data_IF_314015637266
#
_entry.id   IF_314015637266
#
_cell.length_a   1.000
_cell.length_b   1.000
_cell.length_c   1.000
_cell.angle_alpha   90.00
_cell.angle_beta   90.00
_cell.angle_gamma   90.00
#
_symmetry.space_group_name_H-M   'P 1'
#
loop_
_entity.id
_entity.type
_entity.pdbx_description
1 polymer ?
#
# COMPACT_ATOMS: atom_id res chain seq x y z
N UNK A 1 -12.63 4.93 6.78
CA UNK A 1 -11.40 4.51 5.84
C UNK A 1 -10.41 4.41 6.43
N UNK A 2 -9.70 5.16 6.95
CA UNK A 2 -8.15 4.88 7.81
C UNK A 2 -8.25 3.92 8.53
N UNK A 3 -9.18 3.80 9.86
CA UNK A 3 -9.10 3.02 11.20
C UNK A 3 -9.17 1.41 10.55
N UNK A 4 -10.20 1.54 9.21
CA UNK A 4 -10.33 -0.11 9.02
C UNK A 4 -9.39 -0.79 8.12
N UNK A 5 -8.38 0.27 7.67
CA UNK A 5 -7.23 -0.30 6.79
C UNK A 5 -6.45 -0.81 7.73
N UNK A 6 -6.34 0.40 8.93
CA UNK A 6 -5.20 0.21 10.10
C UNK A 6 -5.54 -0.73 10.82
N UNK A 7 -7.05 -1.62 11.53
CA UNK A 7 -7.26 -2.40 11.64
C UNK A 7 -6.58 -3.98 11.05
N UNK A 8 -6.81 -3.88 9.37
CA UNK A 8 -6.52 -4.51 8.56
C UNK A 8 -4.77 -5.14 8.93
N UNK A 9 -4.18 -3.79 9.14
CA UNK A 9 -2.68 -3.34 9.11
C UNK A 9 -2.12 -4.60 10.42
N UNK A 10 -3.16 -3.68 11.47
CA UNK A 10 -2.37 -4.39 12.66
C UNK A 10 -3.01 -5.98 12.76
N UNK A 11 -4.25 -6.69 12.39
CA UNK A 11 -4.24 -8.33 12.18
C UNK A 11 -3.17 -8.64 11.24
N UNK A 12 -2.59 -8.20 10.17
CA UNK A 12 -1.52 -9.01 9.39
C UNK A 12 -0.56 -8.75 10.23
N UNK A 13 -0.39 -7.85 10.93
CA UNK A 13 0.92 -7.57 12.31
C UNK A 13 0.92 -8.88 12.92
N UNK A 14 0.26 -8.97 13.30
CA UNK A 14 -0.06 -10.14 14.59
C UNK A 14 -0.11 -11.37 13.77
N UNK A 15 -0.31 -11.36 12.39
CA UNK A 15 -0.04 -12.80 11.88
C UNK A 15 1.42 -12.95 11.67
N UNK A 16 2.12 -11.80 11.71
CA UNK A 16 3.35 -11.80 11.20
C UNK A 16 4.07 -11.59 9.48
N UNK A 17 2.45 -11.47 8.55
CA UNK A 17 2.69 -10.70 7.53
C UNK A 17 3.43 -9.28 7.54
N UNK A 18 4.29 -9.71 6.27
CA UNK A 18 4.96 -8.57 5.86
C UNK A 18 3.92 -7.41 5.12
N UNK A 19 3.92 -6.02 6.36
CA UNK A 19 3.83 -4.63 5.72
C UNK A 19 4.58 -3.87 4.82
N UNK A 20 3.75 -3.85 3.56
CA UNK A 20 4.47 -2.91 2.53
C UNK A 20 3.81 -1.71 2.70
N UNK A 21 4.26 -0.43 3.09
CA UNK A 21 4.40 1.45 2.74
C UNK A 21 4.28 1.94 1.56
N UNK A 22 3.94 1.79 0.66
CA UNK A 22 4.03 2.45 -0.48
C UNK A 22 3.81 3.83 -0.47
N UNK A 23 4.80 4.84 -0.40
CA UNK A 23 4.53 6.28 -0.42
C UNK A 23 5.03 6.62 -1.60
N UNK A 24 3.80 7.48 -2.15
CA UNK A 24 3.66 7.70 -3.73
C UNK A 24 5.00 9.58 -3.40
N UNK A 25 6.02 9.31 -4.35
CA UNK A 25 6.67 10.64 -4.34
C UNK A 25 5.64 11.30 -5.63
N UNK A 26 5.37 12.25 -5.40
CA UNK A 26 4.46 13.33 -6.45
C UNK A 26 5.20 13.95 -7.16
N UNK A 27 4.53 14.51 -8.18
CA UNK A 27 5.75 15.23 -9.04
C UNK A 27 5.81 17.03 -8.43
N UNK A 28 6.78 17.37 -8.40
CA UNK A 28 7.35 18.98 -8.05
C UNK A 28 6.50 19.41 -8.96
N UNK A 29 5.94 20.41 -7.78
CA UNK A 29 4.93 21.47 -7.94
C UNK A 29 3.41 21.41 -7.30
N UNK A 30 3.47 19.85 -7.36
CA UNK A 30 1.96 19.03 -6.85
C UNK A 30 1.77 19.78 -5.66
N UNK A 31 0.21 19.18 -4.95
CA UNK A 31 -0.22 19.30 -3.21
C UNK A 31 0.56 18.07 -2.75
N UNK A 32 1.50 16.72 -3.41
CA UNK A 32 1.95 15.73 -3.25
C UNK A 32 3.45 15.80 -3.27
N UNK A 33 3.82 16.78 -4.09
CA UNK A 33 5.40 16.76 -3.99
C UNK A 33 6.02 16.31 -2.96
N UNK A 34 7.29 15.48 -2.89
CA UNK A 34 7.86 15.63 -1.81
C UNK A 34 8.57 16.37 -1.08
N UNK A 35 8.14 15.84 0.50
CA UNK A 35 7.97 16.76 1.38
C UNK A 35 7.19 18.01 1.70
N UNK A 36 5.70 17.52 0.79
CA UNK A 36 4.61 18.70 0.77
C UNK A 36 3.92 17.92 2.49
N UNK A 37 2.99 18.73 2.78
CA UNK A 37 1.93 18.59 3.81
C UNK A 37 1.14 17.16 3.20
N UNK A 38 0.75 17.29 2.19
CA UNK A 38 -0.04 15.92 1.31
C UNK A 38 0.76 14.74 0.78
N UNK A 39 1.83 14.81 1.24
CA UNK A 39 3.09 13.69 1.02
C UNK A 39 3.51 13.03 1.93
N UNK A 40 3.15 13.94 3.04
CA UNK A 40 2.82 13.10 5.03
C UNK A 40 2.71 11.94 5.16
N UNK A 41 2.93 10.50 5.05
CA UNK A 41 2.30 9.52 5.62
C UNK A 41 0.91 10.17 6.84
N UNK A 42 -0.15 9.71 6.61
CA UNK A 42 -1.44 9.54 7.54
C UNK A 42 -0.89 8.96 9.12
N UNK A 43 -1.42 9.85 9.91
CA UNK A 43 -0.87 9.63 11.09
C UNK A 43 -0.48 8.38 11.95
N UNK A 44 -1.75 7.65 11.03
CA UNK A 44 -2.26 6.17 11.38
C UNK A 44 -1.54 5.02 10.93
N UNK A 45 -0.95 5.55 9.91
CA UNK A 45 0.10 4.58 8.51
C UNK A 45 1.25 4.81 9.33
N UNK A 46 2.17 4.16 10.08
CA UNK A 46 3.52 3.91 10.74
C UNK A 46 4.04 2.89 10.23
N UNK A 47 5.20 2.93 9.12
CA UNK A 47 5.89 2.10 9.49
C UNK A 47 6.56 1.77 10.86
N UNK A 48 6.47 0.20 11.13
CA UNK A 48 7.00 -0.27 12.27
C UNK A 48 8.33 -0.96 12.33
N UNK A 49 8.84 -1.46 13.03
CA UNK A 49 10.11 -2.66 13.07
C UNK A 49 9.40 -4.12 12.34
N UNK A 50 10.37 -4.08 11.43
CA UNK A 50 9.53 -5.02 10.54
C UNK A 50 9.01 -4.74 9.36
N UNK A 51 8.50 -4.12 8.74
CA UNK A 51 7.62 -3.46 7.65
C UNK A 51 8.45 -2.56 6.56
N UNK A 52 8.13 -2.27 5.61
CA UNK A 52 8.71 -2.03 4.35
C UNK A 52 8.37 -1.13 4.25
N UNK A 53 8.66 0.44 4.24
CA UNK A 53 8.54 1.32 3.28
C UNK A 53 9.61 1.36 2.62
N UNK A 54 8.78 2.11 1.31
CA UNK A 54 8.92 1.87 -0.02
C UNK A 54 8.36 3.53 -0.77
N UNK A 55 9.35 4.14 -1.68
CA UNK A 55 9.08 5.46 -2.30
C UNK A 55 9.31 4.91 -3.67
N UNK A 56 7.97 5.24 -3.92
CA UNK A 56 7.47 4.75 -5.82
C UNK A 56 7.26 6.13 -5.89
N UNK A 57 7.56 6.15 -7.66
CA UNK A 57 6.81 7.08 -8.54
C UNK A 57 6.00 6.90 -9.30
N UNK A 58 4.19 7.40 -9.35
CA UNK A 58 3.11 6.70 -9.81
C UNK A 58 3.09 6.67 -10.85
N UNK A 59 2.25 5.55 -11.82
CA UNK A 59 1.43 4.84 -11.13
C UNK A 59 1.89 3.11 -10.80
N UNK A 60 3.35 2.80 -11.38
CA UNK A 60 4.00 1.93 -10.59
C UNK A 60 4.99 1.86 -9.95
N UNK A 61 4.86 0.91 -8.90
CA UNK A 61 6.15 0.51 -7.66
C UNK A 61 7.12 -0.32 -8.36
N UNK A 62 6.11 -1.55 -9.04
CA UNK A 62 7.57 -2.45 -9.79
C UNK A 62 8.40 -2.02 -10.42
N UNK A 63 8.38 -0.83 -10.71
CA UNK A 63 9.62 -0.33 -11.97
C UNK A 63 10.00 0.96 -11.72
N UNK A 64 9.34 1.72 -10.64
CA UNK A 64 10.20 2.80 -9.77
C UNK A 64 11.01 2.55 -8.81
N UNK A 65 10.73 1.57 -8.05
CA UNK A 65 11.26 1.28 -6.65
C UNK A 65 11.91 -0.35 -6.58
N UNK A 66 12.05 -0.62 -5.66
CA UNK A 66 13.04 -1.93 -5.53
C UNK A 66 12.09 -3.16 -4.75
N UNK A 67 10.43 -2.77 -4.89
CA UNK A 67 9.27 -3.66 -4.49
C UNK A 67 9.38 -5.26 -5.08
N UNK A 68 10.03 -5.10 -5.95
CA UNK A 68 10.39 -6.62 -6.63
C UNK A 68 11.17 -7.70 -6.05
N UNK A 69 12.32 -6.23 -5.65
CA UNK A 69 13.28 -7.27 -5.39
C UNK A 69 13.49 -7.48 -3.86
N UNK A 70 13.01 -6.87 -3.08
CA UNK A 70 11.92 -7.16 -1.13
C UNK A 70 11.67 -7.95 -0.91
N UNK A 71 10.30 -8.05 -1.97
CA UNK A 71 9.39 -9.03 -1.63
C UNK A 71 10.21 -10.67 -2.29
N UNK A 72 11.30 -10.45 -3.09
CA UNK A 72 11.64 -11.94 -3.63
C UNK A 72 12.74 -12.04 -2.51
N UNK A 73 13.18 -11.02 -1.84
CA UNK A 73 14.00 -11.85 -0.79
C UNK A 73 13.42 -12.19 0.02
N UNK A 74 12.24 -11.34 0.65
CA UNK A 74 11.49 -12.33 1.74
C UNK A 74 10.29 -13.49 1.32
N UNK A 75 11.12 -13.81 0.36
CA UNK A 75 10.09 -14.98 -0.40
C UNK A 75 9.02 -14.76 -0.49
N UNK A 76 7.81 -13.83 -0.45
CA UNK A 76 6.49 -13.69 -0.84
C UNK A 76 6.23 -13.92 -1.99
N UNK A 77 5.01 -14.66 -1.87
CA UNK A 77 4.62 -15.07 -3.41
C UNK A 77 3.09 -14.79 -3.31
N UNK A 78 2.49 -14.26 -1.85
CA UNK A 78 0.94 -13.10 -2.02
C UNK A 78 1.42 -12.13 -1.95
N UNK A 79 0.17 -11.56 -2.48
CA UNK A 79 0.30 -10.22 -2.38
C UNK A 79 -1.42 -9.48 -1.87
N UNK A 80 -1.79 -8.42 -1.01
CA UNK A 80 -2.88 -8.24 -0.73
C UNK A 80 -2.46 -6.49 -0.91
N UNK A 81 -3.19 -6.13 -1.90
CA UNK A 81 -3.59 -4.45 -1.96
C UNK A 81 -4.43 -3.84 -1.03
N UNK A 82 -3.81 -2.98 -0.32
CA UNK A 82 -5.03 -2.26 0.65
C UNK A 82 -5.39 -0.86 -0.42
N UNK A 83 -5.75 -0.54 -1.06
CA UNK A 83 -5.98 1.09 -1.98
C UNK A 83 -7.28 1.27 -2.38
N UNK A 84 -7.74 2.40 -2.70
CA UNK A 84 -8.88 3.02 -2.95
C UNK A 84 -9.52 1.98 -4.23
N UNK A 85 -10.76 1.84 -4.00
CA UNK A 85 -11.65 1.49 -4.90
C UNK A 85 -11.80 2.20 -6.23
N UNK A 86 -11.08 1.53 -7.62
CA UNK A 86 -11.08 2.34 -8.54
C UNK A 86 -9.96 3.02 -9.26
N UNK A 87 -8.89 3.05 -7.73
CA UNK A 87 -7.95 3.92 -8.41
C UNK A 87 -7.18 3.29 -9.48
N UNK A 88 -6.63 4.55 -10.23
CA UNK A 88 -5.30 3.22 -11.38
C UNK A 88 -4.48 3.32 -10.83
N UNK A 89 -3.66 3.13 -9.53
CA UNK A 89 -2.88 2.84 -9.22
C UNK A 89 -2.92 1.90 -8.73
N UNK A 90 -4.39 1.08 -8.18
CA UNK A 90 -4.44 -0.38 -8.06
C UNK A 90 -4.37 -1.04 -8.92
N UNK A 91 -5.06 -0.93 -9.61
CA UNK A 91 -5.42 -1.82 -11.25
C UNK A 91 -4.20 -1.79 -11.72
N UNK A 92 -3.29 -0.66 -11.89
CA UNK A 92 -1.53 -0.96 -12.18
C UNK A 92 -0.84 -1.99 -11.87
N UNK A 93 -0.89 -1.83 -10.35
CA UNK A 93 0.35 -2.43 -9.09
C UNK A 93 -0.43 -4.19 -9.20
N UNK A 94 -1.89 -4.28 -9.02
CA UNK A 94 -2.37 -5.90 -9.49
C UNK A 94 -1.98 -6.21 -10.82
N UNK A 95 -1.56 -5.68 -11.45
CA UNK A 95 -1.75 -6.10 -12.74
C UNK A 95 0.03 -6.33 -12.77
N UNK A 96 0.84 -5.79 -12.43
CA UNK A 96 2.63 -5.77 -12.31
C UNK A 96 2.85 -6.66 -11.69
N UNK A 97 2.00 -6.94 -10.10
CA UNK A 97 2.43 -7.87 -9.01
C UNK A 97 1.62 -9.30 -10.30
N UNK A 98 0.89 -9.62 -10.71
CA UNK A 98 0.29 -10.53 -11.86
C UNK A 98 1.34 -10.95 -12.77
N UNK A 99 2.47 -9.76 -13.52
CA UNK A 99 3.15 -10.01 -14.32
C UNK A 99 4.92 -10.97 -14.06
N UNK A 100 4.41 -10.48 -12.57
CA UNK A 100 6.06 -10.63 -11.86
C UNK A 100 6.06 -12.30 -10.98
N UNK A 101 4.75 -12.60 -11.08
CA UNK A 101 4.37 -14.15 -10.69
C UNK A 101 3.64 -14.42 -9.39
N UNK A 102 3.48 -12.94 -8.82
CA UNK A 102 2.68 -13.12 -7.53
C UNK A 102 0.86 -13.38 -7.30
N UNK A 103 0.84 -13.94 -6.39
CA UNK A 103 -0.70 -14.35 -6.46
C UNK A 103 -1.46 -13.08 -5.56
N UNK A 104 -2.07 -12.55 -6.67
CA UNK A 104 -2.83 -11.28 -5.96
C UNK A 104 -4.05 -11.57 -5.43
N UNK A 105 -4.09 -11.40 -4.37
CA UNK A 105 -5.59 -11.76 -3.05
C UNK A 105 -5.97 -10.54 -3.01
N UNK A 106 -7.37 -10.62 -3.59
CA UNK A 106 -7.87 -8.89 -3.23
C UNK A 106 -9.78 -9.93 -3.03
N UNK A 107 -10.25 -9.72 -1.21
CA UNK A 107 -11.42 -9.14 -1.24
C UNK A 107 -11.37 -7.37 -1.55
N UNK A 108 -12.24 -6.77 -2.33
CA UNK A 108 -12.34 -5.38 -2.46
C UNK A 108 -12.69 -5.49 -1.00
N UNK A 109 -11.39 -4.33 -0.59
CA UNK A 109 -12.29 -3.58 0.61
C UNK A 109 -13.55 -2.90 0.64
N UNK A 110 -14.76 -3.64 0.77
CA UNK A 110 -16.21 -2.93 0.70
C UNK A 110 -16.05 -1.90 2.11
N UNK A 111 -16.21 -0.85 2.05
CA UNK A 111 -16.43 0.14 3.14
C UNK A 111 -17.26 -0.36 3.93
N UNK A 112 -17.88 -0.76 4.99
CA UNK A 112 -19.29 -1.05 5.91
C UNK A 112 -19.26 0.63 6.08
N UNK A 113 -20.33 0.96 5.70
CA UNK A 113 -20.75 2.53 6.09
C UNK A 113 -21.17 2.25 7.50
N UNK A 114 -20.18 2.32 8.00
CA UNK A 114 -20.09 2.46 9.84
C UNK A 114 -21.24 3.68 10.61
N UNK A 115 -22.43 3.40 10.97
CA UNK A 115 -23.69 4.48 11.28
C UNK A 115 -22.77 5.44 12.04
N UNK A 116 -22.69 6.91 11.78
CA UNK A 116 -22.24 8.13 12.58
C UNK A 116 -23.06 8.25 13.90
N UNK A 117 -22.69 7.80 14.62
CA UNK A 117 -23.14 7.83 16.21
C UNK A 117 -23.83 9.12 16.43
N UNK A 118 -25.13 8.54 16.79
CA UNK A 118 -26.39 9.27 16.83
C UNK A 118 -26.45 10.35 18.26
#
# INVERSE_FOLDING_TARGET
MARAWAHEVDEARARGELIVIVQWDGEAGSDHETFSRGWILHPDFRAETGDLLLRAVKPDAFATSALDGELRARAVRQIRFLALEGSPENASMTAQASAHGYQVGGAAFTPTPQPENA
#
